data_IF_904467932401
#
_entry.id   IF_904467932401
#
_cell.length_a   1.000
_cell.length_b   1.000
_cell.length_c   1.000
_cell.angle_alpha   90.00
_cell.angle_beta   90.00
_cell.angle_gamma   90.00
#
_symmetry.space_group_name_H-M   'P 1'
#
loop_
_entity.id
_entity.type
_entity.pdbx_description
1 polymer ?
#
# COMPACT_ATOMS: atom_id res chain seq x y z
N UNK A 1 -28.09 18.82 18.96
CA UNK A 1 -27.58 19.06 17.78
C UNK A 1 -25.50 18.40 17.54
N UNK A 2 -24.89 18.78 18.29
CA UNK A 2 -23.83 17.87 18.27
C UNK A 2 -23.97 16.48 18.51
N UNK A 3 -24.38 15.86 19.10
CA UNK A 3 -24.17 14.06 18.86
C UNK A 3 -24.34 13.51 17.88
N UNK A 4 -25.51 14.11 16.97
CA UNK A 4 -25.56 14.01 15.44
C UNK A 4 -24.91 14.25 14.59
N UNK A 5 -24.00 15.29 14.77
CA UNK A 5 -22.83 15.44 14.15
C UNK A 5 -22.01 14.51 14.42
N UNK A 6 -21.15 14.28 15.77
CA UNK A 6 -20.15 13.36 15.82
C UNK A 6 -20.45 11.93 15.26
N UNK A 7 -21.89 11.34 15.44
CA UNK A 7 -22.39 10.07 15.04
C UNK A 7 -22.27 10.19 13.07
N UNK A 8 -22.45 11.27 12.20
CA UNK A 8 -22.29 11.75 11.15
C UNK A 8 -20.98 11.15 10.85
N UNK A 9 -19.90 12.07 11.37
CA UNK A 9 -18.67 12.17 11.00
C UNK A 9 -17.86 10.79 11.44
N UNK A 10 -18.31 9.91 11.98
CA UNK A 10 -17.92 8.32 12.82
C UNK A 10 -18.97 7.31 11.46
N UNK A 11 -19.89 7.81 10.98
CA UNK A 11 -20.19 6.98 9.90
C UNK A 11 -19.71 7.25 8.86
N UNK A 12 -19.53 8.43 8.34
CA UNK A 12 -18.02 8.76 7.38
C UNK A 12 -16.92 7.83 7.32
N UNK A 13 -16.51 7.95 8.34
CA UNK A 13 -15.29 6.97 8.43
C UNK A 13 -15.16 5.17 9.01
N UNK A 14 -16.40 4.73 9.06
CA UNK A 14 -16.68 3.77 8.96
C UNK A 14 -17.09 3.02 7.37
N UNK A 15 -18.11 3.79 6.72
CA UNK A 15 -17.91 3.96 5.42
C UNK A 15 -16.96 3.77 4.55
N UNK A 16 -15.62 4.92 4.85
CA UNK A 16 -14.63 5.08 3.61
C UNK A 16 -13.44 3.56 4.34
N UNK A 17 -13.67 3.27 5.68
CA UNK A 17 -13.07 1.78 6.05
C UNK A 17 -13.41 0.76 4.90
N UNK A 18 -15.30 0.79 4.76
CA UNK A 18 -15.33 -0.62 4.26
C UNK A 18 -15.59 -0.49 3.38
N UNK A 19 -15.20 0.48 2.20
CA UNK A 19 -14.79 0.47 0.87
C UNK A 19 -13.84 -0.22 0.36
N UNK A 20 -12.74 -0.40 1.66
CA UNK A 20 -11.40 -1.28 1.38
C UNK A 20 -11.43 -2.73 1.10
N UNK A 21 -10.91 -3.32 0.24
CA UNK A 21 -11.26 -4.76 -0.18
C UNK A 21 -10.76 -5.51 1.32
N UNK A 22 -11.70 -6.97 1.51
CA UNK A 22 -11.35 -7.21 3.27
C UNK A 22 -11.70 -6.93 3.88
N UNK A 23 -12.15 -5.57 3.96
CA UNK A 23 -13.33 -4.55 5.32
C UNK A 23 -14.04 -4.47 5.42
N UNK A 24 -15.22 -5.30 5.87
CA UNK A 24 -16.84 -5.48 6.06
C UNK A 24 -16.58 -4.48 7.40
N UNK A 25 -17.73 -3.73 7.25
CA UNK A 25 -18.33 -3.05 8.20
C UNK A 25 -18.61 -3.09 9.34
N UNK A 26 -18.72 -4.19 10.01
CA UNK A 26 -18.45 -4.87 11.38
C UNK A 26 -16.83 -4.71 11.87
N UNK A 27 -15.94 -4.73 10.64
CA UNK A 27 -14.84 -4.70 10.87
C UNK A 27 -14.05 -2.85 10.85
N UNK A 28 -14.48 -2.21 9.69
CA UNK A 28 -14.43 -0.85 10.06
C UNK A 28 -15.14 -0.17 10.86
N UNK A 29 -15.87 -0.44 11.89
CA UNK A 29 -16.37 -0.11 12.95
C UNK A 29 -15.68 -0.17 14.39
N UNK A 30 -14.97 -1.37 14.36
CA UNK A 30 -13.99 -1.97 15.16
C UNK A 30 -12.76 -1.00 14.88
N UNK A 31 -12.14 -0.56 14.09
CA UNK A 31 -10.61 -0.12 13.25
C UNK A 31 -11.40 1.51 14.06
N UNK A 32 -12.36 1.84 13.51
CA UNK A 32 -12.68 3.26 13.64
C UNK A 32 -12.64 4.06 14.91
N UNK A 33 -13.55 2.77 15.76
CA UNK A 33 -13.31 3.31 17.51
C UNK A 33 -12.03 2.65 17.94
N UNK A 34 -10.89 2.28 17.04
CA UNK A 34 -9.49 2.05 17.43
C UNK A 34 -8.70 2.81 16.90
N UNK A 35 -9.05 3.56 16.25
CA UNK A 35 -8.40 4.85 15.81
C UNK A 35 -8.80 6.35 16.53
N UNK A 36 -9.88 6.52 17.40
CA UNK A 36 -10.41 6.76 18.29
C UNK A 36 -9.57 7.00 19.06
N UNK A 37 -9.43 6.22 19.98
CA UNK A 37 -8.92 6.08 21.10
C UNK A 37 -6.89 6.22 21.29
N UNK A 38 -6.19 6.06 19.85
CA UNK A 38 -5.20 6.31 19.51
C UNK A 38 -4.63 7.86 19.95
N UNK A 39 -3.76 7.90 20.74
CA UNK A 39 -2.83 9.28 21.21
C UNK A 39 -3.09 10.22 19.56
N UNK A 40 -3.17 11.12 20.17
CA UNK A 40 -2.91 12.27 18.69
C UNK A 40 -2.01 12.43 18.23
N UNK A 41 -0.99 11.91 18.81
CA UNK A 41 0.66 11.92 18.13
C UNK A 41 0.66 10.60 16.99
N UNK A 42 0.12 8.89 17.56
CA UNK A 42 0.34 8.44 16.89
C UNK A 42 -0.43 8.42 15.54
N UNK A 43 -2.29 8.82 15.71
CA UNK A 43 -2.75 9.12 14.52
C UNK A 43 -2.26 9.79 13.71
N UNK A 44 -1.37 10.99 14.14
CA UNK A 44 -1.03 11.56 12.86
C UNK A 44 0.35 11.36 12.38
N UNK A 45 0.83 10.54 13.15
CA UNK A 45 2.21 9.81 12.27
C UNK A 45 1.63 8.38 11.55
N UNK A 46 0.47 8.12 11.71
CA UNK A 46 -0.77 6.70 10.82
C UNK A 46 -0.76 7.04 9.89
N UNK A 47 -1.79 8.30 9.61
CA UNK A 47 -1.84 9.80 8.50
C UNK A 47 -1.15 9.69 7.77
N UNK A 48 0.01 10.41 8.20
CA UNK A 48 1.42 11.16 7.47
C UNK A 48 1.90 9.71 6.66
N UNK A 49 2.17 8.43 7.37
CA UNK A 49 2.81 7.58 6.65
C UNK A 49 1.54 6.91 5.57
N UNK A 50 0.37 6.91 5.59
CA UNK A 50 -0.55 6.70 4.74
C UNK A 50 -0.49 7.77 3.13
N UNK A 51 -0.39 8.90 3.22
CA UNK A 51 -0.43 9.96 2.61
C UNK A 51 0.98 9.88 2.01
N UNK A 52 2.16 9.81 2.62
CA UNK A 52 3.80 9.84 2.05
C UNK A 52 3.82 8.91 1.46
N UNK A 53 3.17 7.24 1.62
CA UNK A 53 3.96 6.48 0.62
C UNK A 53 2.63 6.78 -0.56
N UNK A 54 1.59 7.02 -0.41
CA UNK A 54 0.91 7.10 -1.67
C UNK A 54 1.37 8.39 -2.59
N UNK A 55 2.06 9.35 -2.25
CA UNK A 55 2.93 9.97 -2.70
C UNK A 55 4.12 9.41 -3.37
N UNK A 56 4.80 9.16 -2.76
CA UNK A 56 6.33 8.59 -2.79
C UNK A 56 6.54 7.43 -4.13
N UNK A 57 5.52 6.41 -3.30
CA UNK A 57 5.57 5.17 -4.35
C UNK A 57 5.06 5.50 -5.76
N UNK A 58 5.84 4.98 -6.39
CA UNK A 58 5.75 5.68 -8.25
C UNK A 58 5.75 3.99 -9.10
N UNK A 59 5.70 3.67 -9.91
CA UNK A 59 6.06 2.53 -11.23
C UNK A 59 7.32 2.94 -11.40
N UNK A 60 8.13 1.81 -11.53
CA UNK A 60 9.58 2.05 -12.06
C UNK A 60 9.81 1.58 -13.39
N UNK A 61 10.22 2.64 -14.08
CA UNK A 61 10.48 2.96 -15.47
C UNK A 61 11.02 1.56 -16.62
N UNK A 62 11.73 0.42 -15.77
CA UNK A 62 12.27 -0.64 -16.11
C UNK A 62 11.13 -1.69 -16.23
N UNK A 63 10.21 -2.02 -14.97
CA UNK A 63 9.94 -3.28 -14.68
C UNK A 63 8.50 -3.01 -14.48
N UNK A 64 7.80 -2.04 -14.11
CA UNK A 64 6.02 -1.67 -14.08
C UNK A 64 6.35 -1.93 -12.33
N UNK A 65 6.92 -2.38 -11.75
CA UNK A 65 6.41 -2.52 -10.02
C UNK A 65 6.69 -1.54 -9.09
N UNK A 66 6.38 -1.44 -7.72
CA UNK A 66 5.64 -0.27 -7.14
C UNK A 66 7.39 -0.25 -6.85
N UNK A 67 8.43 1.55 -7.06
CA UNK A 67 9.34 1.98 -6.00
C UNK A 67 9.55 3.17 -6.01
N UNK A 68 10.40 3.86 -4.87
CA UNK A 68 10.62 5.13 -4.56
C UNK A 68 11.19 6.25 -5.34
N UNK A 69 12.28 5.59 -6.49
CA UNK A 69 12.66 5.66 -7.13
C UNK A 69 12.17 5.55 -8.80
N UNK A 70 12.83 6.39 -9.93
CA UNK A 70 12.56 6.10 -11.02
C UNK A 70 12.51 4.38 -11.54
N UNK A 71 13.86 4.06 -10.42
CA UNK A 71 14.30 3.09 -11.06
C UNK A 71 14.34 2.06 -10.10
N UNK A 72 13.90 1.08 -9.44
CA UNK A 72 14.13 0.32 -8.61
C UNK A 72 15.15 -0.27 -8.15
N UNK A 73 16.00 -0.70 -6.67
CA UNK A 73 16.87 -1.01 -6.48
C UNK A 73 17.14 -2.42 -7.40
N UNK A 74 16.23 -3.08 -7.74
CA UNK A 74 16.29 -4.62 -7.87
C UNK A 74 16.83 -4.67 -9.68
N UNK A 75 16.10 -3.65 -10.40
CA UNK A 75 17.15 -2.70 -11.75
C UNK A 75 18.13 -2.81 -11.54
N UNK A 76 18.42 -1.79 -10.73
CA UNK A 76 19.87 -1.23 -10.58
C UNK A 76 20.81 -2.65 -10.40
N UNK A 77 20.91 -3.85 -9.58
CA UNK A 77 21.66 -4.50 -9.25
C UNK A 77 21.64 -5.32 -10.19
N UNK A 78 22.91 -5.49 -10.51
CA UNK A 78 24.09 -6.21 -11.56
C UNK A 78 23.74 -7.77 -11.14
N UNK A 79 23.10 -8.46 -10.15
CA UNK A 79 23.32 -9.70 -9.81
C UNK A 79 22.14 -10.35 -10.59
N UNK A 80 21.27 -9.88 -11.15
CA UNK A 80 20.20 -10.28 -11.88
C UNK A 80 20.64 -10.76 -13.69
N UNK A 81 19.57 -11.58 -13.63
CA UNK A 81 20.28 -12.68 -15.31
C UNK A 81 18.97 -11.95 -16.16
N UNK A 82 20.58 -11.20 -17.44
CA UNK A 82 20.02 -10.29 -18.90
C UNK A 82 19.16 -10.95 -19.24
N UNK A 83 19.13 -12.40 -19.56
CA UNK A 83 18.76 -12.98 -20.95
C UNK A 83 16.90 -13.37 -20.30
N UNK A 84 16.63 -13.82 -19.24
CA UNK A 84 15.07 -14.19 -18.84
C UNK A 84 14.53 -13.15 -18.25
N UNK A 85 13.52 -12.92 -19.12
CA UNK A 85 12.22 -12.36 -18.76
C UNK A 85 11.18 -12.85 -18.09
N UNK A 86 10.60 -12.82 -16.97
CA UNK A 86 9.07 -13.22 -16.41
C UNK A 86 8.49 -12.27 -16.46
N UNK A 87 7.31 -12.60 -17.06
CA UNK A 87 6.24 -11.24 -17.43
C UNK A 87 5.11 -11.61 -16.47
N UNK A 88 4.32 -10.61 -15.63
CA UNK A 88 3.54 -10.94 -14.98
C UNK A 88 2.18 -10.08 -15.60
N UNK A 89 0.65 -10.45 -14.60
CA UNK A 89 -0.22 -9.47 -15.11
C UNK A 89 -0.08 -8.22 -14.11
N UNK A 90 0.11 -8.23 -12.89
CA UNK A 90 0.10 -6.80 -12.03
C UNK A 90 1.48 -6.66 -11.36
N UNK A 91 1.74 -5.30 -10.88
CA UNK A 91 3.04 -4.94 -10.37
C UNK A 91 3.28 -5.80 -9.14
N UNK A 92 2.00 -5.95 -8.31
CA UNK A 92 2.00 -6.79 -6.62
C UNK A 92 2.59 -8.50 -7.61
N UNK A 93 2.82 -9.04 -8.27
CA UNK A 93 3.22 -10.39 -8.85
C UNK A 93 4.70 -10.20 -9.00
N UNK A 94 5.33 -8.89 -9.63
CA UNK A 94 6.56 -8.43 -9.40
C UNK A 94 7.48 -8.48 -8.01
N UNK A 95 6.49 -8.00 -6.91
CA UNK A 95 6.40 -7.68 -5.37
C UNK A 95 6.81 -9.10 -5.12
N UNK A 96 5.81 -9.97 -5.11
CA UNK A 96 5.70 -11.39 -4.79
C UNK A 96 7.32 -12.58 -5.16
N UNK A 97 7.16 -12.27 -6.59
CA UNK A 97 8.58 -13.00 -7.38
C UNK A 97 9.18 -12.53 -6.44
N UNK A 98 9.63 -11.40 -6.46
CA UNK A 98 11.25 -10.63 -6.26
C UNK A 98 11.78 -11.04 -4.48
N UNK A 99 10.57 -11.58 -3.60
CA UNK A 99 11.02 -11.92 -2.42
C UNK A 99 11.61 -13.23 -2.40
N UNK A 100 11.44 -13.85 -3.20
CA UNK A 100 12.04 -15.14 -3.82
C UNK A 100 13.80 -15.50 -3.43
N UNK A 101 14.48 -15.96 -2.73
CA UNK A 101 15.50 -16.39 -2.74
C UNK A 101 16.33 -16.67 -3.99
N UNK A 102 15.14 -17.30 -4.95
CA UNK A 102 15.53 -18.37 -5.47
C UNK A 102 15.71 -17.70 -7.43
N UNK A 103 14.76 -16.12 -7.35
CA UNK A 103 14.58 -15.72 -8.35
C UNK A 103 15.23 -14.43 -8.95
N UNK A 104 15.93 -15.30 -9.74
CA UNK A 104 17.17 -14.18 -10.47
C UNK A 104 16.88 -13.33 -11.90
N UNK A 105 15.50 -13.74 -12.85
CA UNK A 105 14.85 -13.23 -13.81
C UNK A 105 15.03 -11.79 -13.69
N UNK A 106 15.14 -10.88 -14.78
CA UNK A 106 14.25 -9.79 -15.09
C UNK A 106 12.59 -10.06 -14.87
N UNK A 107 11.80 -9.52 -14.44
CA UNK A 107 10.35 -9.00 -14.63
C UNK A 107 9.90 -7.76 -15.22
N UNK A 108 9.06 -7.81 -16.01
CA UNK A 108 8.04 -6.70 -16.34
C UNK A 108 6.07 -6.96 -15.94
N UNK A 109 6.06 -5.99 -15.68
CA UNK A 109 4.53 -5.82 -15.68
C UNK A 109 4.00 -5.59 -16.84
#
# INVERSE_FOLDING_TARGET
MAENLANHLLDEMIEALSSLPGIGRKSAFRISFHLLRLEQGLFNQFIHQLTDTKNKIKFCKRCGSYAETEICEICVSEKRDSHTFCVVEQPEDIFLLKTQENFRANTTC
#
